data_IF_021351490059
#
_entry.id   IF_021351490059
#
_cell.length_a   1.000
_cell.length_b   1.000
_cell.length_c   1.000
_cell.angle_alpha   90.00
_cell.angle_beta   90.00
_cell.angle_gamma   90.00
#
_symmetry.space_group_name_H-M   'P 1'
#
loop_
_entity.id
_entity.type
_entity.pdbx_description
1 polymer ?
#
# COMPACT_ATOMS: atom_id res chain seq x y z
N UNK A 1 -3.98 4.07 -5.59
CA UNK A 1 -3.95 2.71 -4.76
C UNK A 1 -5.33 2.47 -4.24
N UNK A 2 -5.90 3.56 -3.10
CA UNK A 2 -7.19 3.50 -2.33
C UNK A 2 -8.40 3.18 -3.04
N UNK A 3 -8.92 4.39 -4.06
CA UNK A 3 -9.68 3.96 -5.67
C UNK A 3 -9.48 2.62 -6.38
N UNK A 4 -8.44 1.96 -6.46
CA UNK A 4 -8.07 0.46 -7.19
C UNK A 4 -8.77 -0.69 -5.93
N UNK A 5 -8.76 0.03 -4.75
CA UNK A 5 -8.85 -1.28 -3.97
C UNK A 5 -10.49 -1.45 -3.54
N UNK A 6 -11.11 0.21 -3.65
CA UNK A 6 -12.64 -0.07 -3.84
C UNK A 6 -13.22 -0.82 -4.80
N UNK A 7 -12.80 -0.23 -6.09
CA UNK A 7 -13.07 -1.21 -7.35
C UNK A 7 -13.19 -2.20 -7.23
N UNK A 8 -12.19 -2.86 -6.94
CA UNK A 8 -11.54 -4.64 -6.79
C UNK A 8 -13.06 -5.05 -5.78
N UNK A 9 -13.12 -4.30 -4.84
CA UNK A 9 -14.39 -4.44 -3.77
C UNK A 9 -15.87 -4.20 -4.11
N UNK A 10 -15.97 -3.51 -5.22
CA UNK A 10 -17.51 -3.18 -5.65
C UNK A 10 -17.76 -4.65 -6.43
N UNK A 11 -16.58 -4.47 -7.76
CA UNK A 11 -16.49 -5.38 -8.66
C UNK A 11 -16.81 -6.96 -8.42
N UNK A 12 -16.15 -7.37 -6.98
CA UNK A 12 -15.85 -9.11 -6.49
C UNK A 12 -16.99 -9.01 -5.27
N UNK A 13 -17.98 -8.03 -4.57
CA UNK A 13 -19.30 -8.12 -3.90
C UNK A 13 -20.48 -7.71 -4.02
N UNK A 14 -20.62 -7.29 -5.32
CA UNK A 14 -22.04 -6.66 -5.80
C UNK A 14 -22.77 -7.65 -6.81
N UNK A 15 -23.47 -8.23 -6.17
CA UNK A 15 -24.06 -9.34 -7.29
C UNK A 15 -24.65 -8.69 -8.56
N UNK A 16 -25.21 -7.42 -8.61
CA UNK A 16 -25.32 -6.78 -9.97
C UNK A 16 -24.41 -7.21 -10.46
N UNK A 17 -23.50 -6.71 -10.20
CA UNK A 17 -21.55 -6.13 -11.42
C UNK A 17 -21.44 -7.58 -11.59
N UNK A 18 -21.98 -8.98 -11.42
CA UNK A 18 -21.52 -10.13 -11.39
C UNK A 18 -20.81 -10.36 -12.85
N UNK A 19 -21.76 -9.83 -14.07
CA UNK A 19 -21.41 -10.03 -15.32
C UNK A 19 -20.44 -9.12 -15.57
N UNK A 20 -19.91 -8.35 -15.03
CA UNK A 20 -18.49 -7.41 -15.36
C UNK A 20 -17.22 -7.52 -14.13
N UNK A 21 -17.63 -8.39 -13.19
CA UNK A 21 -16.79 -8.74 -12.18
C UNK A 21 -15.18 -8.92 -12.84
N UNK A 22 -15.56 -9.97 -13.40
CA UNK A 22 -14.03 -9.91 -14.10
C UNK A 22 -13.25 -8.94 -15.07
N UNK A 23 -13.93 -8.26 -15.61
CA UNK A 23 -13.15 -6.64 -15.94
C UNK A 23 -12.85 -6.07 -15.16
N UNK A 24 -13.35 -5.45 -14.05
CA UNK A 24 -13.59 -4.60 -12.92
C UNK A 24 -12.28 -5.37 -12.05
N UNK A 25 -12.13 -6.47 -11.61
CA UNK A 25 -11.01 -7.28 -11.58
C UNK A 25 -9.70 -6.72 -11.74
N UNK A 26 -9.47 -6.93 -13.20
CA UNK A 26 -8.65 -6.99 -13.96
C UNK A 26 -7.90 -5.75 -13.92
N UNK A 27 -8.79 -4.87 -14.35
CA UNK A 27 -9.01 -3.19 -14.16
C UNK A 27 -8.20 -3.09 -12.88
N UNK A 28 -8.91 -3.20 -11.81
CA UNK A 28 -8.75 -2.71 -10.25
C UNK A 28 -7.06 -2.84 -9.93
N UNK A 29 -6.99 -4.11 -10.45
CA UNK A 29 -5.81 -4.90 -10.12
C UNK A 29 -4.65 -4.23 -10.95
N UNK A 30 -4.61 -3.57 -12.06
CA UNK A 30 -3.47 -3.14 -13.03
C UNK A 30 -3.39 -1.93 -12.95
N UNK A 31 -5.21 -0.94 -12.48
CA UNK A 31 -4.36 0.43 -12.08
C UNK A 31 -3.83 -0.06 -10.53
N UNK A 32 -4.25 -0.58 -9.59
CA UNK A 32 -3.34 -1.09 -7.96
C UNK A 32 -1.66 -0.92 -8.60
N UNK A 33 -1.60 -2.09 -9.13
CA UNK A 33 -0.33 -2.10 -9.60
C UNK A 33 0.53 -0.80 -10.11
N UNK A 34 0.02 -0.26 -11.19
CA UNK A 34 0.32 1.14 -11.36
C UNK A 34 0.84 2.27 -10.58
N UNK A 35 -0.33 2.00 -9.73
CA UNK A 35 -0.47 3.54 -8.27
C UNK A 35 0.68 2.71 -7.83
N UNK A 36 1.05 1.70 -7.13
CA UNK A 36 2.04 1.05 -6.55
C UNK A 36 3.42 1.34 -7.22
N UNK A 37 3.96 0.52 -8.34
CA UNK A 37 4.92 1.07 -8.99
C UNK A 37 5.24 2.55 -9.12
N UNK A 38 4.21 3.81 -9.69
CA UNK A 38 4.58 5.06 -9.46
C UNK A 38 5.04 5.89 -8.61
N UNK A 39 4.67 4.90 -7.19
CA UNK A 39 4.53 5.69 -5.76
C UNK A 39 5.53 4.73 -4.57
N UNK A 40 4.32 4.40 -3.75
CA UNK A 40 4.95 3.22 -2.80
C UNK A 40 5.77 2.31 -2.92
N UNK A 41 6.13 1.76 -4.18
CA UNK A 41 6.98 1.07 -4.70
C UNK A 41 8.51 1.22 -4.06
N UNK A 42 8.74 2.29 -5.34
CA UNK A 42 9.98 2.81 -5.01
C UNK A 42 10.30 4.04 -4.21
N UNK A 43 9.78 4.77 -3.83
CA UNK A 43 9.55 5.98 -2.96
C UNK A 43 9.96 6.14 -1.74
N UNK A 44 9.78 4.81 -0.36
CA UNK A 44 10.01 4.92 0.51
C UNK A 44 11.65 4.25 0.55
N UNK A 45 11.38 3.66 -0.33
CA UNK A 45 13.34 3.15 -0.38
C UNK A 45 14.48 4.35 -0.41
N UNK A 46 13.84 5.16 -1.64
CA UNK A 46 14.66 6.20 -1.45
C UNK A 46 14.90 7.45 -0.59
N UNK A 47 13.66 7.50 0.17
CA UNK A 47 13.49 8.48 1.18
C UNK A 47 13.92 8.24 2.29
N UNK A 48 14.10 6.91 2.54
CA UNK A 48 14.85 6.47 3.81
C UNK A 48 16.40 6.38 3.76
N UNK A 49 17.02 6.66 2.60
CA UNK A 49 18.09 7.00 2.15
C UNK A 49 18.93 9.16 2.38
N UNK A 50 17.73 9.38 1.74
CA UNK A 50 17.71 11.43 2.20
C UNK A 50 17.60 11.42 2.94
N UNK A 51 16.78 11.11 3.78
CA UNK A 51 15.94 11.30 5.39
C UNK A 51 17.02 11.41 6.44
N UNK A 52 17.67 10.08 6.44
CA UNK A 52 18.63 9.80 7.39
C UNK A 52 19.82 10.28 6.89
N UNK A 53 20.64 10.96 8.30
CA UNK A 53 22.09 11.44 8.27
C UNK A 53 23.19 9.99 8.69
N UNK A 54 23.85 10.41 8.06
CA UNK A 54 24.81 9.06 7.45
C UNK A 54 25.59 8.18 9.20
N UNK A 55 25.83 9.28 9.41
CA UNK A 55 26.12 8.74 11.32
C UNK A 55 24.83 7.63 11.76
N UNK A 56 23.76 7.71 10.88
CA UNK A 56 22.51 6.20 12.15
C UNK A 56 21.68 5.93 10.48
N UNK A 57 22.30 5.97 9.28
CA UNK A 57 21.48 5.83 8.47
C UNK A 57 21.18 3.84 8.37
N UNK A 58 22.34 3.51 8.47
CA UNK A 58 22.95 1.80 8.74
C UNK A 58 21.68 1.56 9.84
N UNK A 59 21.64 2.29 10.65
CA UNK A 59 20.62 1.39 11.98
C UNK A 59 18.93 1.73 11.48
N UNK A 60 19.14 3.24 11.06
CA UNK A 60 17.67 3.81 10.99
C UNK A 60 16.93 3.04 9.79
N UNK A 61 17.74 2.45 8.50
CA UNK A 61 17.10 1.63 6.97
C UNK A 61 16.94 0.36 7.69
N UNK A 62 17.86 -0.67 8.69
CA UNK A 62 17.66 -2.05 9.00
C UNK A 62 16.68 -2.10 9.86
N UNK A 63 16.03 -1.13 10.64
CA UNK A 63 14.76 -1.27 11.57
C UNK A 63 13.64 -0.74 10.10
N UNK A 64 13.56 0.00 9.30
CA UNK A 64 12.60 0.14 8.88
C UNK A 64 12.06 -1.05 8.05
N UNK A 65 13.47 -1.46 7.52
CA UNK A 65 13.37 -2.88 6.67
C UNK A 65 12.71 -4.17 7.26
N UNK A 66 13.22 -4.06 8.41
CA UNK A 66 12.75 -4.93 9.67
C UNK A 66 11.35 -4.66 9.93
N UNK A 67 10.73 -3.60 10.10
CA UNK A 67 9.42 -3.63 10.20
C UNK A 67 8.01 -3.81 8.73
N UNK A 68 9.10 -3.58 7.95
CA UNK A 68 8.30 -3.63 6.61
C UNK A 68 8.04 -5.55 6.33
N UNK A 69 9.39 -6.23 6.31
CA UNK A 69 9.08 -7.66 6.69
C UNK A 69 8.03 -8.45 7.30
N UNK A 70 8.53 -7.79 8.99
CA UNK A 70 7.23 -7.94 9.76
C UNK A 70 5.68 -8.00 9.35
N UNK A 71 5.77 -6.54 8.98
CA UNK A 71 4.14 -6.32 8.67
C UNK A 71 3.97 -7.18 7.13
N UNK A 72 4.81 -7.56 6.39
CA UNK A 72 4.71 -8.66 5.23
C UNK A 72 4.30 -9.79 5.52
N UNK A 73 5.37 -10.52 6.43
CA UNK A 73 4.76 -11.37 6.70
C UNK A 73 3.10 -11.94 7.61
N UNK A 74 2.92 -10.64 8.43
CA UNK A 74 1.68 -10.51 9.13
C UNK A 74 0.55 -11.01 8.08
N UNK A 75 0.72 -9.77 6.89
CA UNK A 75 -0.33 -9.87 6.04
C UNK A 75 -0.29 -11.06 5.25
N UNK A 76 0.91 -11.68 4.90
CA UNK A 76 0.90 -13.00 4.14
C UNK A 76 0.64 -14.00 4.92
N UNK A 77 0.56 -14.44 6.60
CA UNK A 77 0.20 -15.14 7.11
C UNK A 77 -1.83 -14.99 7.66
N UNK A 78 -1.49 -14.08 7.77
CA UNK A 78 -3.06 -13.32 8.03
C UNK A 78 -4.05 -13.52 7.12
N UNK A 79 -3.99 -12.68 5.88
CA UNK A 79 -4.98 -12.47 4.72
C UNK A 79 -6.20 -13.32 4.54
N UNK A 80 -5.56 -14.70 3.83
CA UNK A 80 -6.49 -15.63 3.49
C UNK A 80 -7.64 -16.20 4.60
N UNK A 81 -7.11 -16.25 5.87
CA UNK A 81 -8.01 -15.95 7.38
C UNK A 81 -8.87 -15.47 7.56
N UNK A 82 -8.27 -14.26 6.71
CA UNK A 82 -9.27 -12.90 6.87
C UNK A 82 -10.01 -12.56 5.86
N UNK A 83 -9.98 -13.29 4.91
CA UNK A 83 -10.75 -13.32 3.77
C UNK A 83 -11.79 -14.42 4.02
N UNK A 84 -11.49 -15.54 4.28
CA UNK A 84 -12.54 -16.86 4.26
C UNK A 84 -13.45 -16.09 5.67
N UNK A 85 -13.41 -15.31 6.77
CA UNK A 85 -13.94 -14.54 7.77
C UNK A 85 -14.82 -13.68 7.47
N UNK A 86 -14.51 -12.69 6.74
CA UNK A 86 -15.38 -11.35 6.75
C UNK A 86 -15.40 -11.14 5.30
N UNK A 87 -14.97 -12.14 4.24
CA UNK A 87 -15.12 -12.20 2.73
C UNK A 87 -14.37 -11.05 2.12
N UNK A 88 -13.60 -11.51 0.98
CA UNK A 88 -13.12 -10.11 -0.10
C UNK A 88 -13.17 -8.89 0.17
N UNK A 89 -14.70 -8.69 0.08
CA UNK A 89 -14.83 -7.06 -0.38
C UNK A 89 -14.74 -6.64 0.79
N UNK A 90 -14.64 -6.75 1.73
CA UNK A 90 -14.66 -6.21 3.09
C UNK A 90 -12.99 -6.14 3.59
N UNK A 91 -12.46 -7.43 3.30
CA UNK A 91 -10.75 -7.04 3.49
C UNK A 91 -10.04 -6.03 2.79
N UNK A 92 -10.67 -5.86 0.88
CA UNK A 92 -10.28 -4.52 0.27
C UNK A 92 -10.79 -3.75 0.95
N UNK A 93 -11.79 -2.86 1.65
CA UNK A 93 -12.38 -1.75 1.95
C UNK A 93 -11.53 -1.75 3.24
N UNK A 94 -11.31 -2.34 3.89
CA UNK A 94 -9.99 -2.38 5.01
C UNK A 94 -8.85 -1.85 4.39
N UNK A 95 -7.93 -2.68 3.60
CA UNK A 95 -6.95 -1.92 2.88
C UNK A 95 -7.36 -0.40 2.10
N UNK A 96 -8.43 -0.30 1.09
CA UNK A 96 -8.82 1.03 0.78
C UNK A 96 -8.81 2.40 1.66
N UNK A 97 -9.16 1.75 3.40
CA UNK A 97 -9.03 3.02 4.28
C UNK A 97 -7.60 3.04 4.55
N UNK A 98 -6.78 1.88 4.88
CA UNK A 98 -5.63 1.61 5.45
C UNK A 98 -4.51 2.87 3.83
N UNK A 99 -5.27 2.61 2.78
CA UNK A 99 -4.32 3.28 2.02
C UNK A 99 -4.54 4.86 1.84
N UNK A 100 -5.89 4.91 2.38
CA UNK A 100 -5.91 6.42 2.16
C UNK A 100 -5.65 7.39 3.64
N UNK A 101 -5.75 6.53 5.05
CA UNK A 101 -4.80 7.12 6.41
C UNK A 101 -3.31 7.30 6.02
N UNK A 102 -2.63 6.57 5.00
CA UNK A 102 -1.41 6.39 4.76
C UNK A 102 -1.43 7.51 3.68
N UNK A 103 -1.78 7.88 2.99
CA UNK A 103 -1.81 9.22 2.44
C UNK A 103 -2.32 10.44 2.57
N UNK A 104 -3.11 10.35 3.40
CA UNK A 104 -3.30 11.60 4.32
C UNK A 104 -1.93 11.70 5.48
N UNK A 105 -1.27 10.90 5.97
CA UNK A 105 -0.28 10.55 6.58
C UNK A 105 0.89 11.31 6.07
N UNK A 106 1.08 10.48 4.55
CA UNK A 106 2.27 11.16 3.99
C UNK A 106 2.24 12.81 3.79
N UNK A 107 1.19 13.12 3.01
CA UNK A 107 0.51 14.11 2.67
C UNK A 107 1.01 15.36 3.70
N UNK A 108 0.68 14.95 5.54
CA UNK A 108 1.20 16.17 6.21
C UNK A 108 2.49 15.61 6.94
N UNK A 109 2.90 14.88 6.89
CA UNK A 109 4.09 14.54 7.94
C UNK A 109 5.67 14.23 7.23
N UNK A 110 5.04 13.62 5.74
CA UNK A 110 6.72 13.38 4.53
C UNK A 110 6.89 14.61 4.01
N UNK A 111 7.97 15.36 4.22
CA UNK A 111 8.21 16.54 3.24
C UNK A 111 9.43 15.85 2.71
N UNK A 112 9.36 17.28 1.05
CA UNK A 112 9.99 16.67 -0.13
C UNK A 112 11.42 16.92 -0.25
N UNK A 113 12.11 15.83 0.10
CA UNK A 113 13.36 15.96 0.21
C UNK A 113 14.09 15.96 -1.64
N UNK A 114 13.51 16.24 -2.55
CA UNK A 114 13.99 16.16 -4.26
C UNK A 114 15.07 17.25 -4.02
N UNK A 115 16.36 16.95 -4.54
CA UNK A 115 16.91 18.53 -4.64
C UNK A 115 17.75 19.21 -3.72
N UNK A 116 17.48 18.30 -2.20
CA UNK A 116 18.11 18.99 -1.19
C UNK A 116 19.80 18.09 -0.94
N UNK A 117 20.44 18.66 -0.23
CA UNK A 117 21.46 17.86 0.77
C UNK A 117 21.29 17.81 1.77
N UNK A 118 21.80 16.15 2.29
CA UNK A 118 21.46 15.88 3.21
C UNK A 118 22.28 16.38 4.49
N UNK A 119 23.18 17.11 4.12
CA UNK A 119 24.25 18.31 5.08
C UNK A 119 23.90 19.37 4.28
#
# INVERSE_FOLDING_TARGET
MSFSMLLLSLGLSWPSLAPCSGTLAVLGTVSYILAFSLGAGPVPALLLSEIFPSKIRAKAVSLSLGVHWVTNFMIGLYFLSAVTKFGVGRVYQGFAALCLVAAIYISQNVVETKGKSLE
#
